data_IF_028864146907
#
_entry.id   IF_028864146907
#
_cell.length_a   1.000
_cell.length_b   1.000
_cell.length_c   1.000
_cell.angle_alpha   90.00
_cell.angle_beta   90.00
_cell.angle_gamma   90.00
#
_symmetry.space_group_name_H-M   'P 1'
#
loop_
_entity.id
_entity.type
_entity.pdbx_description
1 polymer ?
#
# COMPACT_ATOMS: atom_id res chain seq x y z
N UNK A 1 7.15 -4.22 -12.35
CA UNK A 1 8.45 -3.18 -11.99
C UNK A 1 9.33 -2.66 -13.19
N UNK A 2 9.34 -1.47 -13.35
CA UNK A 2 10.33 -0.69 -14.44
C UNK A 2 11.60 -1.32 -13.67
N UNK A 3 12.89 -0.59 -14.67
CA UNK A 3 14.01 -0.76 -14.17
C UNK A 3 14.14 0.83 -13.22
N UNK A 4 14.77 0.22 -11.93
CA UNK A 4 15.01 1.44 -10.88
C UNK A 4 15.41 2.61 -11.15
N UNK A 5 16.28 2.46 -11.74
CA UNK A 5 17.04 3.72 -12.43
C UNK A 5 16.14 4.78 -13.49
N UNK A 6 14.51 4.37 -14.09
CA UNK A 6 13.45 4.71 -14.86
C UNK A 6 12.82 5.74 -13.92
N UNK A 7 13.19 5.70 -12.71
CA UNK A 7 12.43 5.96 -11.41
C UNK A 7 12.96 7.41 -11.06
N UNK A 8 12.80 8.49 -10.55
CA UNK A 8 12.95 10.07 -10.24
C UNK A 8 14.17 9.74 -8.84
N UNK A 9 13.36 8.92 -7.88
CA UNK A 9 14.49 8.82 -6.90
C UNK A 9 14.33 6.90 -6.08
N UNK A 10 14.67 6.76 -5.66
CA UNK A 10 15.01 5.57 -4.63
C UNK A 10 13.34 5.05 -4.10
N UNK A 11 13.26 6.43 -3.10
CA UNK A 11 12.01 6.70 -2.49
C UNK A 11 10.58 6.17 -3.43
N UNK A 12 10.34 6.82 -4.51
CA UNK A 12 9.65 6.73 -5.50
C UNK A 12 9.77 5.17 -6.17
N UNK A 13 10.24 4.58 -5.88
CA UNK A 13 10.20 3.40 -6.77
C UNK A 13 9.84 2.30 -5.90
N UNK A 14 10.02 2.40 -4.69
CA UNK A 14 9.89 1.34 -3.71
C UNK A 14 8.49 1.64 -2.84
N UNK A 15 7.84 3.19 -3.38
CA UNK A 15 6.92 4.07 -2.80
C UNK A 15 5.86 2.76 -3.68
N UNK A 16 5.75 2.91 -5.14
CA UNK A 16 5.39 2.20 -6.35
C UNK A 16 5.22 0.58 -6.04
N UNK A 17 6.39 0.19 -5.54
CA UNK A 17 6.86 -1.28 -5.34
C UNK A 17 5.91 -1.62 -4.37
N UNK A 18 5.50 -0.97 -3.27
CA UNK A 18 4.85 -1.02 -2.14
C UNK A 18 3.26 -1.23 -2.74
N UNK A 19 2.87 -0.04 -3.04
CA UNK A 19 1.78 -0.37 -3.57
C UNK A 19 1.63 -1.30 -4.39
N UNK A 20 2.11 -2.04 -5.51
CA UNK A 20 1.83 -3.59 -6.11
C UNK A 20 1.98 -4.96 -5.49
N UNK A 21 2.77 -4.19 -4.33
CA UNK A 21 2.50 -5.42 -3.64
C UNK A 21 1.50 -5.40 -2.41
N UNK A 22 1.07 -4.59 -2.27
CA UNK A 22 -0.44 -4.52 -1.62
C UNK A 22 -1.48 -5.22 -2.49
N UNK A 23 -1.32 -4.89 -3.59
CA UNK A 23 -2.57 -5.43 -4.37
C UNK A 23 -2.07 -6.77 -4.60
N UNK A 24 -0.94 -7.14 -4.79
CA UNK A 24 -0.34 -8.93 -5.19
C UNK A 24 -1.16 -9.60 -3.66
N UNK A 25 -1.10 -8.75 -2.36
CA UNK A 25 -1.53 -9.46 -0.99
C UNK A 25 -2.87 -10.16 -1.02
N UNK A 26 -4.05 -9.08 -2.18
CA UNK A 26 -4.99 -9.47 -2.43
C UNK A 26 -5.94 -10.51 -2.90
N UNK A 27 -4.93 -11.34 -3.91
CA UNK A 27 -4.97 -12.19 -4.36
C UNK A 27 -5.79 -13.31 -3.79
N UNK A 28 -6.44 -14.28 -4.22
CA UNK A 28 -8.45 -15.04 -3.54
C UNK A 28 -7.32 -16.44 -2.65
N UNK A 29 -5.99 -16.57 -3.29
CA UNK A 29 -5.13 -18.13 -2.11
C UNK A 29 -4.31 -17.37 -1.37
N UNK A 30 -4.22 -15.66 -0.91
CA UNK A 30 -3.45 -14.84 -0.14
C UNK A 30 -4.77 -14.06 0.55
N UNK A 31 -5.24 -13.25 0.77
CA UNK A 31 -6.21 -12.53 1.34
C UNK A 31 -7.39 -12.42 1.18
N UNK A 32 -7.37 -13.21 -0.43
CA UNK A 32 -8.71 -12.92 -0.79
C UNK A 32 -9.69 -11.96 -0.95
N UNK A 33 -9.38 -10.68 -1.37
CA UNK A 33 -10.26 -9.63 -1.66
C UNK A 33 -10.79 -9.77 -2.92
N UNK A 34 -11.60 -9.43 -2.78
CA UNK A 34 -12.82 -9.55 -4.56
C UNK A 34 -12.63 -8.35 -5.33
N UNK A 35 -11.86 -8.82 -6.25
CA UNK A 35 -11.42 -8.09 -7.00
C UNK A 35 -12.00 -8.56 -8.71
N UNK A 36 -13.42 -9.06 -8.76
CA UNK A 36 -13.72 -9.64 -9.47
C UNK A 36 -14.82 -8.62 -10.38
N UNK A 37 -15.12 -7.38 -9.98
CA UNK A 37 -15.16 -6.19 -10.49
C UNK A 37 -14.49 -5.52 -10.49
N UNK A 38 -13.35 -5.19 -10.40
CA UNK A 38 -12.28 -4.05 -10.23
C UNK A 38 -12.18 -3.50 -11.54
N UNK A 39 -11.91 -4.67 -12.69
CA UNK A 39 -11.83 -4.16 -14.55
C UNK A 39 -13.48 -3.41 -14.84
N UNK A 40 -14.38 -3.64 -14.23
CA UNK A 40 -15.40 -3.18 -14.71
C UNK A 40 -16.14 -2.34 -13.99
N UNK A 41 -15.67 -1.50 -12.63
CA UNK A 41 -16.30 -0.73 -11.97
C UNK A 41 -15.57 0.14 -11.44
N UNK A 42 -15.61 1.55 -11.70
CA UNK A 42 -14.79 2.64 -11.17
C UNK A 42 -14.51 2.80 -9.95
N UNK A 43 -15.71 2.94 -9.21
CA UNK A 43 -15.57 2.66 -8.25
C UNK A 43 -15.21 1.47 -7.02
N UNK A 44 -15.56 0.23 -7.79
CA UNK A 44 -14.41 -0.93 -7.08
C UNK A 44 -12.95 -0.84 -7.23
N UNK A 45 -13.08 -0.35 -8.62
CA UNK A 45 -11.18 -0.09 -8.62
C UNK A 45 -10.92 0.88 -7.71
N UNK A 46 -11.18 2.13 -7.44
CA UNK A 46 -11.13 3.36 -6.43
C UNK A 46 -11.28 2.82 -5.05
N UNK A 47 -11.60 1.81 -4.67
CA UNK A 47 -11.91 1.18 -3.56
C UNK A 47 -10.84 0.39 -3.31
N UNK A 48 -10.57 -0.57 -4.14
CA UNK A 48 -9.22 -1.43 -4.21
C UNK A 48 -7.66 -0.60 -3.91
N UNK A 49 -7.58 0.67 -5.17
CA UNK A 49 -6.64 1.44 -5.23
C UNK A 49 -6.74 2.30 -4.01
N UNK A 50 -7.72 2.80 -2.96
CA UNK A 50 -7.52 3.29 -1.91
C UNK A 50 -6.36 2.33 -0.82
N UNK A 51 -7.06 0.81 -0.65
CA UNK A 51 -6.34 -0.16 0.60
C UNK A 51 -4.88 -0.53 -0.29
N UNK A 52 -4.66 -0.02 -2.03
CA UNK A 52 -3.18 -0.42 -2.04
C UNK A 52 -2.31 1.18 -1.57
N UNK A 53 -2.51 2.26 -1.74
CA UNK A 53 -2.11 3.47 -1.56
C UNK A 53 -2.11 3.40 0.10
N UNK A 54 -2.78 3.06 1.07
CA UNK A 54 -2.67 3.19 1.93
C UNK A 54 -1.68 2.39 2.78
N UNK A 55 -1.76 0.72 2.70
CA UNK A 55 -1.05 -0.30 2.44
C UNK A 55 0.24 0.39 2.16
N UNK A 56 0.74 0.73 0.71
CA UNK A 56 2.02 1.67 0.59
C UNK A 56 2.71 2.54 1.84
N UNK A 57 1.55 3.58 2.34
CA UNK A 57 2.41 4.32 3.14
C UNK A 57 2.62 3.74 4.31
N UNK A 58 2.02 2.48 4.70
CA UNK A 58 1.89 2.21 6.06
C UNK A 58 3.13 1.21 6.35
N UNK A 59 3.65 0.45 5.11
CA UNK A 59 4.44 -0.66 4.26
C UNK A 59 5.70 0.51 4.28
N UNK A 60 5.70 1.35 3.87
CA UNK A 60 6.99 2.83 3.76
C UNK A 60 7.27 3.06 5.19
N UNK A 61 6.57 3.63 5.53
CA UNK A 61 6.28 3.78 7.56
C UNK A 61 6.98 2.78 7.88
N UNK A 62 6.59 1.62 8.07
CA UNK A 62 7.50 0.28 8.58
C UNK A 62 8.95 0.29 8.34
N UNK A 63 9.28 0.61 7.13
CA UNK A 63 10.49 0.01 6.59
C UNK A 63 11.40 1.48 6.71
N UNK A 64 10.93 2.68 7.10
CA UNK A 64 11.51 3.55 7.29
C UNK A 64 12.14 4.52 6.21
N UNK A 65 11.18 4.25 5.13
CA UNK A 65 11.01 5.24 3.69
C UNK A 65 10.78 6.14 3.70
N UNK A 66 11.02 7.40 4.65
CA UNK A 66 10.36 8.51 4.42
C UNK A 66 10.91 9.09 3.08
N UNK A 67 9.60 9.50 2.34
CA UNK A 67 9.87 10.31 1.48
C UNK A 67 9.94 11.79 2.30
N UNK A 68 10.72 12.51 1.40
CA UNK A 68 11.35 13.98 1.80
C UNK A 68 9.81 14.43 1.49
N UNK A 69 9.23 15.26 2.56
CA UNK A 69 7.64 16.25 2.92
C UNK A 69 7.52 17.42 1.72
N UNK A 70 8.68 16.85 0.29
CA UNK A 70 7.83 17.84 -0.60
C UNK A 70 6.56 17.30 -0.79
N UNK A 71 5.32 18.16 -1.35
CA UNK A 71 4.30 17.91 -2.13
C UNK A 71 4.51 17.71 -2.80
N UNK A 72 4.07 16.44 -3.52
CA UNK A 72 4.63 16.55 -4.89
C UNK A 72 3.43 16.29 -5.75
N UNK A 73 3.34 17.08 -6.82
CA UNK A 73 2.28 17.39 -7.76
C UNK A 73 1.36 16.17 -8.18
N UNK A 74 1.84 14.99 -8.07
CA UNK A 74 1.39 14.03 -8.31
C UNK A 74 0.33 13.01 -7.23
N UNK A 75 0.78 13.65 -6.40
CA UNK A 75 -0.38 13.13 -5.10
C UNK A 75 -1.11 13.92 -5.07
N UNK A 76 -1.74 15.22 -5.63
CA UNK A 76 -3.12 15.33 -5.52
C UNK A 76 -3.53 14.98 -6.52
N UNK A 77 -3.57 13.42 -7.45
CA UNK A 77 -4.46 13.35 -8.14
C UNK A 77 -4.90 11.69 -7.84
N UNK A 78 -4.16 11.34 -6.76
CA UNK A 78 -4.55 10.46 -5.72
C UNK A 78 -5.48 11.01 -4.73
N UNK A 79 -5.53 12.20 -4.37
CA UNK A 79 -6.45 12.84 -3.42
C UNK A 79 -7.82 12.92 -3.77
N UNK A 80 -8.16 13.30 -5.39
CA UNK A 80 -8.71 13.55 -5.95
C UNK A 80 -9.56 12.41 -5.82
N UNK A 81 -9.56 11.66 -6.22
CA UNK A 81 -10.29 9.58 -6.49
C UNK A 81 -10.71 9.51 -5.17
N UNK A 82 -9.96 9.58 -3.55
CA UNK A 82 -10.21 8.87 -2.74
C UNK A 82 -11.30 10.46 -2.03
N UNK A 83 -11.16 11.56 -2.61
CA UNK A 83 -12.12 12.35 -1.88
C UNK A 83 -13.55 12.37 -2.26
N UNK A 84 -13.42 11.39 -3.97
CA UNK A 84 -14.93 11.05 -4.20
C UNK A 84 -15.40 9.66 -3.77
N UNK A 85 -14.77 8.81 -3.23
CA UNK A 85 -14.93 7.59 -2.60
C UNK A 85 -15.59 8.03 -1.14
N UNK A 86 -15.13 9.17 -0.61
CA UNK A 86 -15.04 9.55 0.71
C UNK A 86 -16.14 10.07 1.23
N UNK A 87 -16.57 10.73 0.07
CA UNK A 87 -18.15 11.83 -0.05
C UNK A 87 -19.17 10.68 -0.42
N UNK A 88 -19.04 9.35 -0.80
CA UNK A 88 -19.89 8.61 -0.99
C UNK A 88 -20.51 7.71 0.03
N UNK A 89 -19.26 7.19 0.66
CA UNK A 89 -18.93 6.21 2.16
C UNK A 89 -18.24 6.97 3.45
N UNK A 90 -18.41 7.91 3.85
CA UNK A 90 -16.97 7.74 5.07
C UNK A 90 -16.95 7.29 5.91
N UNK A 91 -17.63 5.57 5.36
CA UNK A 91 -17.29 4.60 6.70
C UNK A 91 -16.13 3.66 6.24
N UNK A 92 -15.96 4.19 4.79
CA UNK A 92 -15.11 3.42 3.74
C UNK A 92 -14.00 3.42 4.11
N UNK A 93 -13.37 4.60 4.49
CA UNK A 93 -11.27 4.75 5.19
C UNK A 93 -11.32 3.53 5.67
N UNK A 94 -12.09 3.35 7.30
CA UNK A 94 -11.45 2.26 8.37
C UNK A 94 -11.87 1.30 7.75
N UNK A 95 -12.57 1.12 6.71
CA UNK A 95 -12.10 -0.42 6.33
C UNK A 95 -10.92 -0.85 5.34
N UNK A 96 -11.08 0.34 4.39
CA UNK A 96 -9.90 0.36 3.44
C UNK A 96 -8.44 0.03 4.56
N UNK A 97 -8.69 1.02 5.83
CA UNK A 97 -7.38 1.08 6.27
C UNK A 97 -7.59 -0.14 7.19
N UNK A 98 -8.37 -0.66 7.39
CA UNK A 98 -8.25 -1.88 8.14
C UNK A 98 -7.75 -3.11 7.38
N UNK A 99 -7.96 -3.48 5.86
CA UNK A 99 -7.49 -4.28 4.74
C UNK A 99 -6.01 -3.97 4.54
N UNK A 100 -5.80 -2.98 4.07
CA UNK A 100 -4.33 -2.16 4.11
C UNK A 100 -3.25 -2.51 5.21
N UNK A 101 -3.82 -2.35 6.41
CA UNK A 101 -2.86 -3.48 8.04
C UNK A 101 -3.07 -4.65 7.59
N UNK A 102 -3.60 -5.49 6.98
CA UNK A 102 -3.81 -7.01 7.08
C UNK A 102 -2.90 -7.13 5.95
N UNK A 103 -2.58 -6.37 4.97
CA UNK A 103 -2.06 -6.34 3.57
C UNK A 103 -0.86 -6.46 4.13
N UNK A 104 -0.04 -5.18 4.87
CA UNK A 104 1.08 -5.09 5.37
C UNK A 104 1.10 -6.27 6.34
N UNK A 105 0.72 -6.45 7.36
CA UNK A 105 1.07 -7.99 8.28
C UNK A 105 1.25 -8.86 7.87
N UNK A 106 0.92 -9.69 6.98
CA UNK A 106 0.95 -10.38 5.92
C UNK A 106 2.44 -10.42 4.77
N UNK A 107 2.49 -9.19 4.73
CA UNK A 107 3.76 -8.88 3.85
C UNK A 107 4.97 -9.36 5.30
N UNK A 108 4.98 -9.05 6.10
CA UNK A 108 5.41 -8.86 7.35
C UNK A 108 5.96 -10.20 7.71
N UNK A 109 4.94 -10.99 7.82
CA UNK A 109 4.97 -13.20 8.10
C UNK A 109 5.09 -13.34 6.98
N UNK A 110 5.83 -13.32 6.06
CA UNK A 110 6.19 -13.83 5.05
C UNK A 110 7.74 -13.83 5.14
N UNK A 111 7.73 -12.59 5.98
CA UNK A 111 9.83 -12.29 5.92
C UNK A 111 9.95 -13.67 7.13
N UNK A 112 11.62 -13.93 6.76
CA UNK A 112 12.24 -14.59 8.08
C UNK A 112 12.35 -14.16 9.10
N UNK A 113 11.49 -15.24 10.08
CA UNK A 113 11.79 -14.56 11.48
C UNK A 113 13.31 -13.77 11.67
N UNK A 114 13.03 -12.93 11.81
CA UNK A 114 14.25 -12.33 12.63
C UNK A 114 15.04 -13.25 13.61
N UNK A 115 16.20 -14.33 13.78
CA UNK A 115 16.34 -14.70 14.86
C UNK A 115 17.05 -13.58 15.89
N UNK A 116 16.53 -13.40 16.53
CA UNK A 116 16.90 -12.51 17.98
C UNK A 116 18.34 -13.03 18.35
N UNK A 117 19.32 -12.48 17.46
CA UNK A 117 21.15 -12.91 17.61
C UNK A 117 21.65 -11.31 17.82
N UNK A 118 21.56 -11.24 18.88
CA UNK A 118 22.69 -9.94 19.64
C UNK A 118 21.87 -9.96 21.19
N UNK A 119 22.51 -10.74 22.11
CA UNK A 119 22.47 -10.28 23.08
C UNK A 119 23.72 -9.79 23.85
N UNK A 120 23.68 -8.16 23.37
CA UNK A 120 24.85 -7.69 24.25
C UNK A 120 24.77 -7.89 25.53
N UNK A 121 25.52 -8.86 26.03
CA UNK A 121 26.03 -8.21 27.61
C UNK A 121 27.36 -7.91 27.34
N UNK A 122 27.75 -6.95 27.98
CA UNK A 122 28.90 -6.05 27.83
C UNK A 122 28.59 -5.05 28.64
#
# INVERSE_FOLDING_TARGET
MPPIETFRDVESYYATLAHEEIHWAGAAHRLNRDLSRYAKDRSERAREELIAELGAVYLAADLGIAPEMEPRPDHASYLASWLSVLKNDKRFIFQAAAQAQRAVAYLHDLQPTRRAGFSMLG
#
